data_IF_795758750424
#
_entry.id   IF_795758750424
#
_cell.length_a   1.000
_cell.length_b   1.000
_cell.length_c   1.000
_cell.angle_alpha   90.00
_cell.angle_beta   90.00
_cell.angle_gamma   90.00
#
_symmetry.space_group_name_H-M   'P 1'
#
loop_
_entity.id
_entity.type
_entity.pdbx_description
1 polymer ?
#
# COMPACT_ATOMS: atom_id res chain seq x y z
N UNK A 1 6.45 15.92 -6.91
CA UNK A 1 5.50 16.83 -6.45
C UNK A 1 5.69 17.89 -5.69
N UNK A 2 6.15 19.23 -6.04
CA UNK A 2 6.81 19.66 -4.80
C UNK A 2 6.05 20.54 -3.79
N UNK A 3 4.89 20.57 -4.19
CA UNK A 3 3.35 21.25 -3.59
C UNK A 3 2.79 20.42 -3.04
N UNK A 4 2.47 19.22 -2.98
CA UNK A 4 1.72 17.72 -3.10
C UNK A 4 0.94 18.31 -1.31
N UNK A 5 1.61 18.74 -0.20
CA UNK A 5 1.05 19.08 0.90
C UNK A 5 -0.63 20.07 0.68
N UNK A 6 -0.16 21.31 -0.06
CA UNK A 6 -1.19 21.85 -0.49
C UNK A 6 -2.99 21.33 -0.82
N UNK A 7 -2.81 20.30 -1.90
CA UNK A 7 -4.09 19.43 -2.23
C UNK A 7 -4.01 18.58 -2.50
N UNK A 8 -3.07 17.18 -1.72
CA UNK A 8 -3.03 15.52 -1.69
C UNK A 8 -4.10 15.39 -0.72
N UNK A 9 -4.75 14.45 -0.93
CA UNK A 9 -6.11 14.22 -0.02
C UNK A 9 -5.04 13.27 1.01
N UNK A 10 -4.31 14.09 1.72
CA UNK A 10 -3.41 13.20 3.09
C UNK A 10 -4.49 13.38 4.55
N UNK A 11 -4.15 12.43 5.14
CA UNK A 11 -5.21 12.08 6.56
C UNK A 11 -4.31 12.37 7.70
N UNK A 12 -3.64 12.06 8.08
CA UNK A 12 -2.58 12.14 9.10
C UNK A 12 -1.33 12.22 8.78
N UNK A 13 -0.67 13.04 9.48
CA UNK A 13 0.79 13.09 10.11
C UNK A 13 1.43 11.92 11.12
N UNK A 14 1.72 10.79 10.53
CA UNK A 14 2.65 10.25 12.03
C UNK A 14 3.30 10.77 12.26
N UNK A 15 3.38 11.12 13.83
CA UNK A 15 3.83 11.22 14.69
C UNK A 15 4.54 10.14 15.92
N UNK A 16 3.72 9.21 15.89
CA UNK A 16 3.92 8.39 17.09
C UNK A 16 3.89 7.04 16.19
N UNK A 17 4.90 5.57 16.19
CA UNK A 17 4.61 4.83 16.23
C UNK A 17 4.80 3.32 17.41
N UNK A 18 3.85 2.90 17.22
CA UNK A 18 3.74 1.84 18.85
C UNK A 18 4.27 0.23 17.92
N UNK A 19 4.82 -0.09 18.71
CA UNK A 19 5.32 -2.15 18.77
C UNK A 19 4.64 -2.84 19.63
N UNK A 20 4.02 -3.43 19.57
CA UNK A 20 2.97 -4.61 20.48
C UNK A 20 3.71 -6.24 20.01
N UNK A 21 3.97 -6.72 21.11
CA UNK A 21 4.02 -8.41 20.74
C UNK A 21 2.69 -8.57 21.55
N UNK A 22 2.22 -9.51 21.29
CA UNK A 22 1.08 -9.93 22.03
C UNK A 22 0.82 -11.21 22.20
N UNK A 23 0.40 -11.52 23.43
CA UNK A 23 -0.11 -13.14 23.99
C UNK A 23 -1.77 -12.71 23.82
N UNK A 24 -2.28 -14.28 24.12
CA UNK A 24 -3.77 -14.32 24.23
C UNK A 24 -4.46 -13.28 25.45
N UNK A 25 -3.84 -12.81 26.34
CA UNK A 25 -4.03 -12.20 27.49
C UNK A 25 -3.50 -11.28 28.06
N UNK A 26 -2.01 -10.82 27.25
CA UNK A 26 -1.05 -9.64 27.51
C UNK A 26 -0.78 -9.58 26.45
N UNK A 27 -0.43 -7.90 26.55
CA UNK A 27 0.79 -7.54 25.48
C UNK A 27 1.94 -6.56 25.86
N UNK A 28 3.16 -6.45 25.76
CA UNK A 28 4.21 -5.65 25.78
C UNK A 28 4.08 -4.92 24.89
N UNK A 29 4.37 -3.42 24.79
CA UNK A 29 4.66 -2.49 23.71
C UNK A 29 5.44 -1.64 24.19
N UNK A 30 5.93 -1.14 22.72
CA UNK A 30 7.15 0.61 22.75
C UNK A 30 6.23 1.43 22.09
N UNK A 31 6.56 2.49 22.59
CA UNK A 31 6.50 3.39 21.62
C UNK A 31 6.92 4.62 21.76
N UNK A 32 7.45 5.12 20.45
CA UNK A 32 7.99 6.25 19.61
C UNK A 32 7.40 7.05 19.46
N UNK A 33 7.55 8.38 19.78
CA UNK A 33 6.59 9.62 20.02
C UNK A 33 7.98 11.08 19.61
N UNK A 34 7.69 11.42 18.78
CA UNK A 34 8.83 12.73 18.54
C UNK A 34 7.99 14.18 18.22
N UNK A 35 8.02 15.15 18.89
CA UNK A 35 7.84 16.53 18.63
C UNK A 35 8.06 16.51 17.80
N UNK A 36 8.63 16.66 16.81
CA UNK A 36 9.86 17.04 15.65
C UNK A 36 8.64 16.32 14.43
N UNK A 37 8.44 15.29 14.82
CA UNK A 37 7.46 15.39 13.25
C UNK A 37 6.08 15.98 13.35
N UNK A 38 5.63 17.04 14.25
CA UNK A 38 4.95 18.17 13.98
C UNK A 38 5.55 19.23 13.74
N UNK A 39 6.87 18.98 13.04
CA UNK A 39 7.08 20.50 12.49
C UNK A 39 7.01 20.67 11.35
N UNK A 40 7.03 21.71 10.48
CA UNK A 40 6.31 22.50 9.24
C UNK A 40 6.25 21.10 8.13
N UNK A 41 6.80 20.67 7.85
CA UNK A 41 7.00 19.47 6.56
C UNK A 41 7.40 18.47 7.29
N UNK A 42 6.24 17.97 8.12
CA UNK A 42 6.06 15.87 7.90
C UNK A 42 5.93 15.42 6.95
N UNK A 43 7.04 14.42 7.11
CA UNK A 43 7.70 13.21 6.38
C UNK A 43 6.65 11.62 6.25
N UNK A 44 5.79 12.11 7.41
CA UNK A 44 4.96 10.52 6.81
C UNK A 44 3.48 10.91 7.13
N UNK A 45 2.64 10.19 6.20
CA UNK A 45 1.39 10.62 6.46
C UNK A 45 0.57 9.06 6.37
N UNK A 46 -0.78 9.47 6.42
CA UNK A 46 -1.89 8.14 6.20
C UNK A 46 -2.58 8.78 5.21
N UNK A 47 -2.72 7.86 4.08
CA UNK A 47 -3.75 8.15 3.29
C UNK A 47 -4.74 7.58 2.92
N UNK A 48 -5.66 7.62 2.03
CA UNK A 48 -7.34 6.30 2.00
C UNK A 48 -7.03 6.74 0.12
N UNK A 49 -5.85 5.05 -0.15
CA UNK A 49 -5.58 4.92 -1.27
C UNK A 49 -6.56 5.18 -2.54
N UNK A 50 -7.67 5.01 -2.52
CA UNK A 50 -9.02 5.64 -3.63
C UNK A 50 -8.95 7.25 -4.04
N UNK A 51 -8.76 7.89 -2.88
CA UNK A 51 -8.70 9.70 -3.12
C UNK A 51 -7.29 10.01 -3.31
N UNK A 52 -6.42 9.08 -2.79
CA UNK A 52 -4.71 9.56 -3.29
C UNK A 52 -5.08 9.29 -4.60
N UNK A 53 -5.00 8.04 -5.16
CA UNK A 53 -4.82 7.40 -6.28
C UNK A 53 -5.37 8.57 -7.40
N UNK A 54 -7.18 8.67 -7.15
CA UNK A 54 -7.57 9.88 -8.03
C UNK A 54 -6.81 11.15 -8.18
N UNK A 55 -6.54 11.87 -6.85
CA UNK A 55 -5.86 12.78 -7.35
C UNK A 55 -4.52 12.93 -8.01
N UNK A 56 -3.61 11.96 -7.79
CA UNK A 56 -2.33 11.59 -8.47
C UNK A 56 -2.66 11.47 -10.01
N UNK A 57 -3.48 10.64 -9.82
CA UNK A 57 -3.89 10.57 -11.51
C UNK A 57 -4.72 11.94 -12.37
N UNK A 58 -4.86 12.67 -11.76
CA UNK A 58 -5.47 14.27 -11.87
C UNK A 58 -3.85 14.87 -12.58
N UNK A 59 -3.50 15.04 -11.27
CA UNK A 59 -2.38 15.28 -11.71
C UNK A 59 -1.05 14.82 -12.88
N UNK A 60 -1.53 13.52 -13.05
CA UNK A 60 -0.57 12.61 -13.89
C UNK A 60 -0.89 13.26 -15.51
N UNK A 61 -2.43 13.56 -15.70
CA UNK A 61 -2.80 13.83 -16.19
C UNK A 61 -2.72 15.77 -17.03
N UNK A 62 -2.54 16.56 -15.97
CA UNK A 62 -2.65 17.68 -16.16
C UNK A 62 -0.47 17.88 -16.80
N UNK A 63 0.07 17.23 -15.63
CA UNK A 63 1.17 17.24 -16.61
C UNK A 63 1.57 16.44 -18.13
N UNK A 64 0.25 16.12 -18.80
CA UNK A 64 0.33 15.95 -20.38
C UNK A 64 0.25 14.41 -20.62
N UNK A 65 0.59 13.65 -19.28
CA UNK A 65 0.32 12.27 -19.94
C UNK A 65 -1.50 11.78 -19.78
N UNK A 66 -1.42 10.69 -20.71
CA UNK A 66 -2.39 9.69 -21.16
C UNK A 66 -2.41 8.94 -19.70
N UNK A 67 -3.82 8.53 -19.29
CA UNK A 67 -4.45 7.92 -18.39
C UNK A 67 -5.14 6.71 -18.74
N UNK A 68 -4.58 5.75 -19.26
CA UNK A 68 -5.99 4.84 -19.59
C UNK A 68 -6.34 3.97 -18.48
N UNK A 69 -7.90 4.02 -18.24
CA UNK A 69 -8.25 3.30 -17.09
C UNK A 69 -8.89 1.89 -18.34
N UNK A 70 -9.12 1.50 -16.97
CA UNK A 70 -10.07 0.02 -17.31
C UNK A 70 -9.67 -0.77 -18.26
N UNK A 71 -8.67 -0.52 -18.74
CA UNK A 71 -7.72 -0.75 -19.91
C UNK A 71 -6.49 -2.26 -19.21
N UNK A 72 -6.40 -3.80 -19.49
CA UNK A 72 -5.55 -4.49 -19.31
C UNK A 72 -4.35 -4.54 -20.11
N UNK A 73 -3.11 -4.17 -19.97
CA UNK A 73 -2.02 -4.84 -20.97
C UNK A 73 -1.72 -6.19 -20.86
N UNK A 74 -1.65 -6.94 -21.79
CA UNK A 74 -2.07 -8.59 -22.04
C UNK A 74 -0.39 -8.99 -21.93
N UNK A 75 0.32 -8.12 -23.10
CA UNK A 75 1.52 -8.91 -23.73
C UNK A 75 2.34 -7.38 -23.93
N UNK A 76 3.67 -7.56 -24.04
CA UNK A 76 4.68 -6.91 -24.37
C UNK A 76 5.08 -6.97 -26.88
N UNK A 77 4.89 -6.18 -26.90
CA UNK A 77 5.21 -5.97 -28.30
C UNK A 77 6.58 -6.37 -28.89
N UNK A 78 6.72 -6.82 -29.56
CA UNK A 78 8.71 -7.12 -29.77
C UNK A 78 8.96 -6.93 -31.24
N UNK A 79 10.30 -6.40 -31.84
CA UNK A 79 10.40 -6.39 -33.29
C UNK A 79 11.25 -7.50 -33.24
N UNK A 80 11.51 -7.80 -34.55
CA UNK A 80 12.81 -8.95 -34.95
C UNK A 80 13.83 -9.18 -34.27
N UNK A 81 14.58 -8.28 -34.02
CA UNK A 81 15.55 -8.21 -32.69
C UNK A 81 15.15 -8.68 -31.15
N UNK A 82 14.14 -8.75 -31.12
CA UNK A 82 13.31 -9.52 -29.38
C UNK A 82 13.61 -7.55 -28.64
N UNK A 83 13.83 -6.52 -29.54
CA UNK A 83 13.52 -5.47 -28.19
C UNK A 83 12.12 -5.17 -28.50
N UNK A 84 11.67 -4.47 -27.02
CA UNK A 84 10.24 -4.54 -26.99
C UNK A 84 9.89 -2.89 -27.36
N UNK A 85 8.85 -2.58 -28.28
CA UNK A 85 8.62 -1.56 -29.16
C UNK A 85 7.09 -0.94 -28.77
N UNK A 86 6.55 -1.88 -27.67
CA UNK A 86 5.18 -1.43 -27.19
C UNK A 86 4.64 -2.61 -26.30
N UNK A 87 3.36 -2.54 -26.31
CA UNK A 87 2.41 -3.10 -25.17
C UNK A 87 1.46 -3.48 -26.46
N UNK A 88 0.31 -4.74 -26.17
CA UNK A 88 -0.99 -5.23 -26.86
C UNK A 88 -1.83 -4.86 -25.56
N UNK A 89 -2.96 -4.62 -25.51
CA UNK A 89 -4.35 -4.57 -24.65
C UNK A 89 -5.11 -5.56 -24.97
N UNK A 90 -6.35 -5.59 -23.83
CA UNK A 90 -7.36 -6.55 -23.59
C UNK A 90 -8.47 -5.36 -24.66
N UNK A 91 -8.44 -4.37 -25.18
CA UNK A 91 -9.30 -3.90 -26.12
C UNK A 91 -8.94 -3.90 -27.28
N UNK A 92 -9.85 -3.99 -28.39
CA UNK A 92 -10.08 -4.29 -29.86
C UNK A 92 -8.88 -3.27 -30.61
N UNK A 93 -8.05 -3.54 -31.06
CA UNK A 93 -7.07 -2.12 -31.69
C UNK A 93 -5.74 -2.59 -31.83
N UNK A 94 -5.27 -1.80 -32.13
CA UNK A 94 -3.46 -1.87 -32.42
C UNK A 94 -3.00 -1.67 -30.82
N UNK A 95 -1.05 -2.18 -31.24
CA UNK A 95 -0.24 -2.07 -30.27
C UNK A 95 -0.13 -0.69 -30.13
N UNK A 96 -0.07 -0.78 -28.95
CA UNK A 96 0.17 0.79 -28.35
C UNK A 96 2.21 0.95 -28.45
N UNK A 97 1.90 1.79 -29.04
CA UNK A 97 4.13 1.47 -29.24
C UNK A 97 4.46 2.33 -28.81
N UNK A 98 5.96 2.91 -28.23
CA UNK A 98 6.60 3.49 -27.49
C UNK A 98 8.12 3.07 -27.53
N UNK A 99 9.14 4.02 -27.08
CA UNK A 99 10.33 3.71 -27.66
C UNK A 99 10.93 2.74 -26.07
N UNK A 100 9.99 2.85 -25.08
CA UNK A 100 10.43 2.74 -23.74
C UNK A 100 9.46 2.21 -22.91
N UNK A 101 9.14 1.17 -22.50
CA UNK A 101 7.96 0.20 -21.44
C UNK A 101 7.95 0.07 -20.14
N UNK A 102 7.59 1.17 -19.69
CA UNK A 102 8.27 0.89 -17.81
C UNK A 102 6.79 -0.52 -17.16
N UNK A 103 7.27 -1.48 -16.66
CA UNK A 103 6.46 -2.64 -16.10
C UNK A 103 6.46 -1.78 -14.41
N UNK A 104 4.51 -1.43 -13.98
CA UNK A 104 5.22 -1.07 -13.23
C UNK A 104 3.94 -2.09 -12.03
N UNK A 105 3.60 -2.95 -12.21
CA UNK A 105 2.65 -4.57 -12.19
C UNK A 105 2.51 -4.89 -10.80
N UNK A 106 3.38 -4.14 -9.98
CA UNK A 106 2.97 -4.83 -8.42
C UNK A 106 3.45 -6.18 -8.49
N UNK A 107 3.27 -6.87 -6.97
CA UNK A 107 3.74 -7.97 -6.66
C UNK A 107 3.30 -9.16 -7.72
N UNK A 108 1.96 -9.06 -8.59
CA UNK A 108 1.86 -10.04 -9.20
C UNK A 108 2.17 -10.13 -10.76
N UNK A 109 2.75 -8.85 -10.83
CA UNK A 109 3.71 -9.30 -12.29
C UNK A 109 3.33 -9.76 -13.64
N UNK A 110 1.96 -9.91 -14.36
CA UNK A 110 1.99 -10.88 -14.96
C UNK A 110 2.52 -10.90 -16.06
N UNK A 111 2.64 -9.72 -16.70
CA UNK A 111 3.38 -9.72 -18.21
C UNK A 111 4.29 -9.60 -17.82
N UNK A 112 5.64 -9.06 -17.20
CA UNK A 112 6.69 -9.19 -16.24
C UNK A 112 7.30 -11.17 -16.44
N UNK A 113 6.01 -11.71 -16.03
CA UNK A 113 6.23 -13.04 -15.85
C UNK A 113 6.16 -13.69 -17.58
N UNK A 114 5.18 -13.55 -17.56
CA UNK A 114 4.86 -14.04 -19.42
C UNK A 114 5.99 -13.80 -20.01
N UNK A 115 6.86 -12.94 -19.80
CA UNK A 115 7.79 -12.22 -20.92
C UNK A 115 9.22 -12.63 -20.54
N UNK A 116 9.40 -13.30 -19.87
CA UNK A 116 10.51 -14.07 -19.05
C UNK A 116 10.93 -12.89 -18.44
N UNK A 117 10.49 -11.65 -17.70
CA UNK A 117 11.57 -10.93 -17.39
C UNK A 117 11.75 -10.70 -16.05
N UNK A 118 10.64 -11.30 -15.47
CA UNK A 118 10.24 -11.54 -13.89
C UNK A 118 10.05 -13.55 -13.66
N UNK A 119 10.77 -13.74 -12.73
CA UNK A 119 10.82 -15.17 -12.22
C UNK A 119 9.43 -15.08 -11.32
N UNK A 120 8.55 -16.12 -11.62
CA UNK A 120 7.11 -16.35 -10.62
C UNK A 120 7.88 -15.99 -9.02
N UNK A 121 6.65 -15.72 -8.84
CA UNK A 121 7.46 -15.07 -6.73
C UNK A 121 6.79 -16.71 -6.58
N UNK A 122 7.83 -16.87 -5.13
CA UNK A 122 7.95 -18.13 -4.32
C UNK A 122 6.87 -17.91 -3.05
N UNK A 123 6.25 -18.67 -2.81
CA UNK A 123 4.93 -18.81 -1.46
C UNK A 123 5.65 -17.73 -0.60
N UNK A 124 6.96 -18.47 -0.08
CA UNK A 124 7.83 -17.85 0.97
C UNK A 124 8.29 -16.37 0.74
N UNK A 125 8.31 -16.13 -0.45
CA UNK A 125 8.99 -14.75 -0.18
C UNK A 125 8.03 -13.25 -0.46
N UNK A 126 6.36 -13.99 -0.54
CA UNK A 126 5.66 -13.22 -0.64
C UNK A 126 4.03 -13.20 1.15
N UNK A 127 3.75 -11.70 1.09
CA UNK A 127 2.57 -12.06 2.14
C UNK A 127 1.37 -11.98 1.80
N UNK A 128 0.44 -12.64 1.86
CA UNK A 128 -1.25 -12.15 2.25
C UNK A 128 -1.25 -11.36 3.06
N UNK A 129 -2.28 -9.86 2.63
CA UNK A 129 -2.36 -9.06 3.66
C UNK A 129 -4.34 -8.66 3.47
N UNK A 130 -4.91 -8.62 4.32
CA UNK A 130 -6.25 -8.28 4.79
C UNK A 130 -6.44 -6.66 5.37
N UNK A 131 -7.11 -5.69 5.27
CA UNK A 131 -7.24 -4.70 5.94
C UNK A 131 -8.80 -4.45 5.91
N UNK A 132 -9.41 -4.37 6.75
CA UNK A 132 -10.42 -3.46 7.14
C UNK A 132 -10.82 -1.75 7.19
N UNK A 133 -11.48 -0.79 7.32
CA UNK A 133 -11.78 0.37 7.48
C UNK A 133 -12.87 0.07 8.68
N UNK A 134 -12.85 0.70 9.09
CA UNK A 134 -13.99 1.18 11.07
C UNK A 134 -13.89 2.43 10.64
N UNK A 135 -15.07 3.19 10.40
CA UNK A 135 -15.48 4.51 10.37
C UNK A 135 -15.43 5.04 12.03
N UNK A 136 -15.41 6.22 12.41
CA UNK A 136 -15.16 6.79 14.14
C UNK A 136 -14.88 8.13 13.81
N UNK A 137 -15.87 8.75 14.59
CA UNK A 137 -15.66 10.30 14.48
C UNK A 137 -14.31 10.87 15.02
N UNK A 138 -13.84 11.94 14.70
CA UNK A 138 -12.20 12.42 14.82
C UNK A 138 -12.20 12.46 16.01
N UNK A 139 -13.33 13.10 17.01
CA UNK A 139 -12.94 13.19 18.12
C UNK A 139 -12.51 12.27 18.92
N UNK A 140 -13.13 10.94 18.78
CA UNK A 140 -13.52 9.61 19.50
C UNK A 140 -11.80 8.81 18.89
N UNK A 141 -11.54 9.01 17.29
CA UNK A 141 -9.87 8.74 16.87
C UNK A 141 -8.98 9.79 18.12
N UNK A 142 -9.15 10.79 18.01
CA UNK A 142 -8.46 11.72 19.00
C UNK A 142 -8.24 11.51 20.44
N UNK A 143 -9.20 10.91 21.13
CA UNK A 143 -9.48 10.52 21.96
C UNK A 143 -8.89 9.51 23.15
N UNK A 144 -9.02 8.27 21.84
CA UNK A 144 -8.70 6.87 22.21
C UNK A 144 -7.01 6.80 22.03
N UNK A 145 -6.42 7.75 20.86
CA UNK A 145 -4.96 7.47 20.86
C UNK A 145 -4.36 8.25 20.76
N UNK A 146 -5.01 9.29 21.92
CA UNK A 146 -4.30 10.44 22.29
C UNK A 146 -3.49 11.38 21.44
N UNK A 147 -4.20 11.89 20.45
CA UNK A 147 -3.90 12.54 19.01
C UNK A 147 -4.72 14.05 19.83
N UNK A 148 -4.01 15.20 18.68
CA UNK A 148 -4.23 16.33 18.80
C UNK A 148 -4.09 17.03 17.33
N UNK A 149 -5.34 17.57 16.64
CA UNK A 149 -5.22 18.17 15.58
C UNK A 149 -4.90 16.90 14.36
N UNK A 150 -4.43 16.82 13.10
CA UNK A 150 -3.96 15.93 12.16
C UNK A 150 -2.95 14.84 12.47
N UNK A 151 -2.45 15.02 14.27
CA UNK A 151 -1.57 14.10 14.30
C UNK A 151 -1.97 12.62 14.31
N UNK A 152 -1.34 11.65 13.93
CA UNK A 152 -1.49 10.60 13.65
C UNK A 152 -0.49 9.20 14.42
N UNK A 153 -1.17 7.84 14.05
CA UNK A 153 -0.65 7.08 15.00
C UNK A 153 -0.43 5.32 14.47
N UNK A 154 0.74 4.95 14.14
CA UNK A 154 0.74 3.61 13.68
C UNK A 154 1.31 2.63 14.65
N UNK A 155 0.83 1.73 14.43
CA UNK A 155 0.36 0.82 15.35
C UNK A 155 0.48 -0.78 14.60
N UNK A 156 2.11 -1.25 14.67
CA UNK A 156 1.95 -2.80 14.67
C UNK A 156 2.28 -4.01 15.44
N UNK A 157 1.85 -4.72 15.14
CA UNK A 157 1.35 -5.87 16.38
C UNK A 157 1.92 -7.32 15.74
N UNK A 158 2.70 -8.07 16.74
CA UNK A 158 3.07 -9.22 16.24
C UNK A 158 2.95 -10.24 17.55
N UNK A 159 2.99 -11.57 17.35
CA UNK A 159 3.03 -12.76 18.23
C UNK A 159 1.82 -13.29 18.25
N UNK A 160 1.05 -14.14 19.11
CA UNK A 160 0.04 -15.25 18.96
C UNK A 160 -1.35 -14.53 17.91
N UNK A 161 -1.48 -13.37 17.49
CA UNK A 161 -2.73 -12.80 16.75
C UNK A 161 -2.59 -13.57 15.47
N UNK A 162 -1.04 -14.03 14.76
CA UNK A 162 -1.02 -14.88 13.48
C UNK A 162 -0.62 -16.29 13.72
N UNK A 163 -1.38 -16.78 14.70
CA UNK A 163 -1.46 -18.28 15.40
C UNK A 163 -0.33 -18.70 15.05
N UNK A 164 0.71 -18.36 15.28
CA UNK A 164 2.16 -18.89 14.57
C UNK A 164 2.76 -18.73 13.39
N UNK A 165 2.48 -17.89 12.70
CA UNK A 165 2.23 -17.79 11.44
C UNK A 165 3.39 -16.84 11.12
N UNK A 166 4.55 -16.42 10.35
CA UNK A 166 5.57 -15.20 10.23
C UNK A 166 4.66 -14.23 9.60
N UNK A 167 4.23 -13.07 10.42
CA UNK A 167 3.73 -11.91 9.55
C UNK A 167 3.50 -11.23 10.68
N UNK A 168 2.32 -10.04 10.64
CA UNK A 168 1.80 -8.42 11.54
C UNK A 168 0.52 -8.57 11.41
N UNK A 169 0.19 -8.01 12.27
CA UNK A 169 -0.64 -7.14 12.53
C UNK A 169 -0.49 -5.69 12.56
N UNK A 170 -1.60 -4.87 11.96
CA UNK A 170 -1.72 -3.47 11.89
C UNK A 170 -2.46 -2.48 12.22
N UNK A 171 -2.51 -1.44 12.48
CA UNK A 171 -3.55 -0.53 12.63
C UNK A 171 -2.92 1.35 12.83
N UNK A 172 -3.49 1.82 11.60
CA UNK A 172 -3.13 3.34 11.35
C UNK A 172 -4.59 4.41 11.28
N UNK A 173 -4.63 5.50 12.50
CA UNK A 173 -5.46 6.50 12.28
C UNK A 173 -5.57 7.11 11.25
N UNK A 174 -6.34 7.47 10.11
CA UNK A 174 -6.98 8.58 9.46
C UNK A 174 -8.05 9.51 10.17
N UNK A 175 -8.14 10.62 9.07
CA UNK A 175 -9.15 11.56 9.98
C UNK A 175 -10.41 11.05 10.81
N UNK A 176 -11.26 10.00 9.95
CA UNK A 176 -12.84 9.92 10.14
C UNK A 176 -12.42 8.35 10.62
N UNK A 177 -11.47 7.52 10.24
CA UNK A 177 -11.59 6.50 10.17
C UNK A 177 -10.21 5.18 11.31
N UNK A 178 -10.08 4.80 11.43
CA UNK A 178 -8.91 3.53 11.84
C UNK A 178 -9.17 2.22 10.31
N UNK A 179 -7.73 2.04 10.11
CA UNK A 179 -7.42 1.20 9.18
C UNK A 179 -6.76 -0.68 9.75
N UNK A 180 -7.04 -1.46 10.25
CA UNK A 180 -6.78 -2.70 10.91
C UNK A 180 -6.62 -3.62 9.87
N UNK A 181 -5.48 -4.54 10.13
CA UNK A 181 -5.59 -4.78 9.02
C UNK A 181 -4.27 -6.26 9.76
N UNK A 182 -4.17 -7.35 8.71
CA UNK A 182 -3.48 -8.88 9.35
C UNK A 182 -2.45 -8.95 7.84
N UNK A 183 -1.58 -9.31 8.13
CA UNK A 183 -0.76 -10.27 6.88
C UNK A 183 0.37 -11.70 7.42
N UNK A 184 0.55 -12.19 6.38
CA UNK A 184 1.22 -13.31 7.00
C UNK A 184 1.92 -13.87 5.73
N UNK A 185 2.93 -14.04 5.84
CA UNK A 185 3.53 -15.13 4.79
C UNK A 185 2.56 -16.49 3.94
N UNK A 186 2.96 -16.16 2.74
CA UNK A 186 2.01 -17.32 2.07
C UNK A 186 1.83 -18.74 2.18
N UNK A 187 3.36 -19.01 2.24
CA UNK A 187 3.89 -20.49 2.58
C UNK A 187 3.23 -20.85 4.04
N UNK A 188 3.25 -20.25 4.88
CA UNK A 188 2.62 -20.42 6.32
C UNK A 188 1.04 -20.92 6.16
N UNK A 189 0.13 -20.18 5.16
CA UNK A 189 -0.81 -20.81 5.34
C UNK A 189 -1.30 -22.73 4.84
N UNK A 190 -0.22 -23.26 3.89
CA UNK A 190 -0.05 -24.37 4.06
C UNK A 190 -0.08 -24.92 5.00
N UNK A 191 0.72 -24.69 5.88
CA UNK A 191 1.19 -25.62 7.10
C UNK A 191 0.20 -25.64 8.04
N UNK A 192 -0.19 -24.35 8.02
CA UNK A 192 -1.64 -24.10 9.33
C UNK A 192 -2.39 -24.46 9.65
N UNK A 193 -3.10 -25.11 10.63
CA UNK A 193 -4.27 -25.75 11.05
C UNK A 193 -5.61 -24.43 11.40
N UNK A 194 -4.97 -23.53 10.36
CA UNK A 194 -6.07 -22.43 10.25
C UNK A 194 -7.06 -22.49 9.59
N UNK A 195 -8.23 -22.77 10.28
CA UNK A 195 -9.37 -23.12 9.07
C UNK A 195 -10.42 -21.42 9.16
#
# INVERSE_FOLDING_TARGET
IPDFREDAPLERHVIEQRMWTMDDKSHTGMHYRSDDFNEERPNRYTILRAQFDKWFSSRVKQAGAIVLCETTVTELVKDTQDRVIGVRTDRSGDAIMADVVILAEGVNGLVGQRSGLRAEVAPDSVALAVKEMHFLPRETIEARFNLTGNEGVVIEAMGTITKGMTGTGFLYTNEESISVGIGCIVSDFVDSDVT
#
